data_IF_825300706164
#
_entry.id   IF_825300706164
#
_cell.length_a   1.000
_cell.length_b   1.000
_cell.length_c   1.000
_cell.angle_alpha   90.00
_cell.angle_beta   90.00
_cell.angle_gamma   90.00
#
_symmetry.space_group_name_H-M   'P 1'
#
loop_
_entity.id
_entity.type
_entity.pdbx_description
1 polymer ?
#
# COMPACT_ATOMS: atom_id res chain seq x y z
N UNK A 1 7.64 -6.04 12.06
CA UNK A 1 6.86 -5.20 13.38
C UNK A 1 6.85 -3.72 13.11
N UNK A 2 8.00 -3.22 13.11
CA UNK A 2 7.99 -1.48 13.20
C UNK A 2 7.27 -0.75 12.10
N UNK A 3 6.80 -1.46 10.60
CA UNK A 3 6.16 -0.90 9.53
C UNK A 3 5.20 -1.00 9.84
N UNK A 4 4.95 -2.07 10.07
CA UNK A 4 2.50 -2.14 10.79
C UNK A 4 2.75 -1.50 11.84
N UNK A 5 3.07 -1.18 12.62
CA UNK A 5 3.07 -0.20 13.77
C UNK A 5 2.71 1.25 13.44
N UNK A 6 3.99 1.64 12.36
CA UNK A 6 3.54 2.96 12.03
C UNK A 6 2.73 3.42 11.15
N UNK A 7 2.11 2.28 10.04
CA UNK A 7 1.10 1.89 9.64
C UNK A 7 -0.41 2.50 10.35
N UNK A 8 0.04 1.29 11.40
CA UNK A 8 -1.76 2.07 12.40
C UNK A 8 -1.64 2.89 12.86
N UNK A 9 -0.31 3.86 13.36
CA UNK A 9 -0.64 4.76 13.94
C UNK A 9 -1.33 6.07 12.95
N UNK A 10 -0.32 5.96 11.54
CA UNK A 10 -1.17 6.95 10.47
C UNK A 10 -2.38 6.76 10.42
N UNK A 11 -2.99 5.49 10.32
CA UNK A 11 -4.08 5.33 10.19
C UNK A 11 -5.28 5.85 11.09
N UNK A 12 -4.63 6.14 12.66
CA UNK A 12 -5.73 6.55 13.50
C UNK A 12 -5.76 7.80 13.21
N UNK A 13 -4.51 8.59 12.77
CA UNK A 13 -4.15 9.98 12.78
C UNK A 13 -5.17 10.76 11.59
N UNK A 14 -5.41 9.74 10.55
CA UNK A 14 -6.26 10.35 9.50
C UNK A 14 -7.56 9.61 9.45
N UNK A 15 -8.11 8.98 10.69
CA UNK A 15 -9.21 8.56 10.66
C UNK A 15 -10.66 8.97 10.27
N UNK A 16 -10.86 10.43 10.08
CA UNK A 16 -12.17 11.09 9.27
C UNK A 16 -11.60 10.55 7.27
N UNK A 17 -10.68 10.46 6.82
CA UNK A 17 -10.20 9.96 5.92
C UNK A 17 -10.25 8.44 5.50
N UNK A 18 -10.07 7.74 6.39
CA UNK A 18 -9.74 6.19 6.83
C UNK A 18 -11.05 5.59 6.30
N UNK A 19 -11.72 6.22 7.76
CA UNK A 19 -13.37 5.26 7.91
C UNK A 19 -14.27 4.81 6.90
N UNK A 20 -14.74 5.83 6.12
CA UNK A 20 -15.13 5.45 5.00
C UNK A 20 -15.02 4.41 4.15
N UNK A 21 -13.68 4.03 4.27
CA UNK A 21 -13.00 2.47 3.49
C UNK A 21 -13.16 1.51 4.42
N UNK A 22 -13.37 1.39 5.75
CA UNK A 22 -12.60 0.21 6.18
C UNK A 22 -13.59 -0.32 6.70
N UNK A 23 -15.45 -0.27 6.32
CA UNK A 23 -16.11 -1.08 6.96
C UNK A 23 -16.67 -0.92 8.42
N UNK A 24 -15.49 -1.12 9.17
CA UNK A 24 -15.91 -1.06 10.62
C UNK A 24 -15.11 0.03 11.43
N UNK A 25 -15.65 0.50 12.85
CA UNK A 25 -14.77 1.38 13.32
C UNK A 25 -13.36 1.29 12.99
N UNK A 26 -12.45 2.78 13.39
CA UNK A 26 -11.17 2.70 13.21
C UNK A 26 -10.31 2.18 14.38
N UNK A 27 -10.61 2.02 15.63
CA UNK A 27 -9.98 1.03 16.59
C UNK A 27 -10.30 -0.39 16.46
N UNK A 28 -11.09 -0.50 16.10
CA UNK A 28 -11.50 -1.78 15.70
C UNK A 28 -10.52 -2.82 14.77
N UNK A 29 -10.38 -1.75 13.53
CA UNK A 29 -10.13 -1.95 12.33
C UNK A 29 -7.92 -2.07 12.52
N UNK A 30 -7.98 -0.96 13.46
CA UNK A 30 -6.24 -0.96 13.62
C UNK A 30 -5.59 -2.10 14.99
N UNK A 31 -7.16 -2.35 15.78
CA UNK A 31 -7.04 -3.71 16.41
C UNK A 31 -6.10 -5.20 16.08
N UNK A 32 -7.18 -5.55 14.63
CA UNK A 32 -6.89 -6.35 14.09
C UNK A 32 -5.76 -5.98 12.75
N UNK A 33 -5.38 -4.66 12.33
CA UNK A 33 -4.31 -4.60 11.91
C UNK A 33 -3.09 -4.76 12.42
N UNK A 34 -3.08 -4.32 13.62
CA UNK A 34 -1.60 -4.52 14.36
C UNK A 34 -1.02 -6.31 14.43
N UNK A 35 -2.10 -7.15 14.45
CA UNK A 35 -1.95 -8.63 14.50
C UNK A 35 -1.04 -9.34 13.52
N UNK A 36 0.06 -9.69 13.60
CA UNK A 36 1.08 -10.06 12.57
C UNK A 36 0.27 -10.81 10.86
N UNK A 37 -0.51 -11.61 11.08
CA UNK A 37 -1.19 -12.61 10.29
C UNK A 37 -2.75 -11.60 9.75
N UNK A 38 -2.38 -10.24 9.77
CA UNK A 38 -3.76 -9.70 9.05
C UNK A 38 -2.94 -9.09 7.57
N UNK A 39 -3.59 -9.13 6.76
CA UNK A 39 -3.01 -8.69 5.90
C UNK A 39 -3.45 -7.54 5.25
N UNK A 40 -2.71 -6.59 4.67
CA UNK A 40 -2.64 -4.97 4.36
C UNK A 40 -3.47 -5.31 3.38
N UNK A 41 -4.38 -3.95 2.73
CA UNK A 41 -4.61 -3.92 1.65
C UNK A 41 -4.53 -2.47 1.50
N UNK A 42 -5.29 -1.80 0.26
CA UNK A 42 -5.55 -0.23 -0.11
C UNK A 42 -5.30 0.81 1.02
N UNK A 43 -6.23 1.08 2.14
CA UNK A 43 -5.35 1.42 3.09
C UNK A 43 -3.95 1.26 3.90
N UNK A 44 -3.86 0.37 3.83
CA UNK A 44 -2.25 -0.04 4.28
C UNK A 44 -1.24 0.71 3.39
N UNK A 45 -1.39 0.52 1.88
CA UNK A 45 -0.81 1.40 1.03
C UNK A 45 -0.68 2.45 1.14
N UNK A 46 -1.43 3.04 1.17
CA UNK A 46 -1.84 4.69 1.19
C UNK A 46 -1.12 4.83 2.89
N UNK A 47 -0.93 4.55 3.53
CA UNK A 47 -0.44 5.37 4.91
C UNK A 47 0.99 4.73 5.14
N UNK A 48 1.42 3.72 4.16
CA UNK A 48 2.59 3.29 4.08
C UNK A 48 4.02 4.41 3.37
N UNK A 49 2.72 4.82 1.81
CA UNK A 49 3.60 6.46 1.08
C UNK A 49 3.96 6.95 2.21
N UNK A 50 3.12 7.24 3.02
CA UNK A 50 3.05 8.63 4.24
C UNK A 50 4.64 8.67 5.03
N UNK A 51 4.39 7.21 5.71
CA UNK A 51 5.37 6.84 6.31
C UNK A 51 6.81 6.35 5.99
N UNK A 52 6.56 5.81 4.70
CA UNK A 52 7.66 5.76 4.02
C UNK A 52 8.34 7.08 3.02
N UNK A 53 7.54 7.82 2.67
CA UNK A 53 7.87 9.34 2.46
C UNK A 53 8.02 9.10 0.90
N UNK A 54 7.75 7.77 0.16
CA UNK A 54 8.46 7.25 -1.44
C UNK A 54 6.03 6.98 -1.34
N UNK A 55 6.15 7.02 -2.92
CA UNK A 55 5.31 6.24 -4.19
C UNK A 55 5.54 4.56 -3.67
N UNK A 56 3.80 4.55 -3.20
CA UNK A 56 4.14 3.03 -3.25
C UNK A 56 2.96 2.36 -5.02
N UNK A 57 3.95 2.07 -5.61
CA UNK A 57 3.37 1.57 -7.43
C UNK A 57 3.11 -0.04 -6.95
N UNK A 58 1.66 -0.14 -7.38
CA UNK A 58 1.67 -1.69 -7.69
C UNK A 58 1.40 -2.00 -9.37
N UNK A 59 2.13 -3.64 -9.37
CA UNK A 59 1.68 -4.03 -10.63
C UNK A 59 1.12 -5.18 -10.68
N UNK A 60 0.49 -5.80 -11.81
CA UNK A 60 -0.56 -6.98 -11.75
C UNK A 60 0.08 -7.77 -13.04
N UNK A 61 0.12 -8.83 -13.36
CA UNK A 61 0.69 -9.78 -13.94
C UNK A 61 -0.82 -9.63 -15.23
N UNK A 62 -0.28 -9.56 -16.13
CA UNK A 62 -1.41 -9.35 -17.17
C UNK A 62 -0.73 -10.33 -18.90
N UNK A 63 -1.69 -11.28 -18.68
CA UNK A 63 -1.38 -12.46 -19.74
C UNK A 63 -2.46 -12.38 -21.00
N UNK A 64 -1.79 -12.01 -21.91
CA UNK A 64 -1.94 -11.28 -23.24
C UNK A 64 -1.55 -11.98 -25.01
N UNK A 65 -2.30 -12.79 -25.84
CA UNK A 65 -1.45 -13.87 -26.38
C UNK A 65 -0.64 -14.64 -25.99
N UNK A 66 -0.38 -15.32 -24.76
CA UNK A 66 1.18 -16.16 -24.39
C UNK A 66 2.04 -15.53 -24.00
N UNK A 67 1.91 -13.97 -23.89
CA UNK A 67 2.93 -13.24 -23.32
C UNK A 67 2.50 -12.68 -21.62
N UNK A 68 3.15 -12.57 -20.94
CA UNK A 68 3.11 -12.26 -19.55
C UNK A 68 3.87 -10.83 -19.35
N UNK A 69 3.15 -9.74 -19.47
CA UNK A 69 3.70 -8.37 -19.25
C UNK A 69 3.51 -8.01 -17.45
N UNK A 70 3.64 -7.06 -17.16
CA UNK A 70 3.61 -6.68 -15.87
C UNK A 70 2.75 -5.13 -16.18
N UNK A 71 1.44 -4.63 -15.86
CA UNK A 71 0.76 -3.39 -15.61
C UNK A 71 0.66 -2.68 -14.78
N UNK A 72 0.91 -1.73 -14.85
CA UNK A 72 0.32 -0.35 -13.70
C UNK A 72 -0.81 -0.10 -13.35
N UNK A 73 -1.11 -0.80 -12.02
CA UNK A 73 -2.84 -0.83 -11.44
C UNK A 73 -3.32 0.21 -10.69
N UNK A 74 -2.45 0.31 -9.50
CA UNK A 74 -2.17 1.52 -8.75
C UNK A 74 -1.14 2.27 -8.62
N UNK A 75 -1.41 3.35 -8.17
CA UNK A 75 0.13 4.15 -7.14
C UNK A 75 -1.09 5.18 -6.20
N UNK A 76 -0.66 5.15 -4.84
CA UNK A 76 -0.54 5.31 -3.82
C UNK A 76 0.81 6.82 -3.08
N UNK A 77 -0.04 7.94 -3.32
CA UNK A 77 1.07 9.05 -3.03
C UNK A 77 0.16 9.99 -1.85
N UNK A 78 0.33 10.11 -0.85
CA UNK A 78 -0.34 11.12 0.23
C UNK A 78 0.73 11.68 0.50
N UNK A 79 1.65 12.18 0.06
CA UNK A 79 3.20 13.04 1.01
C UNK A 79 2.06 14.41 0.41
N UNK A 80 2.12 15.35 1.26
CA UNK A 80 1.52 16.09 0.89
C UNK A 80 2.48 17.83 1.16
N UNK A 81 3.35 17.67 1.16
CA UNK A 81 4.56 18.54 0.91
C UNK A 81 5.58 18.14 -0.27
N UNK A 82 5.68 16.58 -0.67
CA UNK A 82 6.66 16.30 -1.60
C UNK A 82 6.02 16.89 -3.42
N UNK A 83 7.17 16.98 -4.19
CA UNK A 83 6.63 17.02 -5.19
C UNK A 83 6.49 15.73 -5.76
N UNK A 84 5.87 15.33 -6.75
CA UNK A 84 5.93 13.77 -7.34
C UNK A 84 7.31 13.54 -7.77
N UNK A 85 7.93 14.46 -8.96
CA UNK A 85 8.83 14.04 -9.25
C UNK A 85 10.35 13.89 -8.55
N UNK A 86 10.21 13.99 -7.13
CA UNK A 86 11.29 14.02 -6.32
C UNK A 86 11.06 12.86 -5.54
N UNK A 87 10.12 12.08 -5.39
CA UNK A 87 9.75 10.58 -4.41
C UNK A 87 10.51 9.64 -5.16
N UNK A 88 11.38 9.06 -4.62
CA UNK A 88 11.01 7.44 -4.95
C UNK A 88 10.22 6.71 -4.77
N UNK A 89 9.96 5.72 -5.79
CA UNK A 89 9.21 4.59 -5.67
C UNK A 89 9.06 3.13 -5.18
N UNK A 90 8.65 2.72 -4.68
CA UNK A 90 8.33 1.64 -4.06
C UNK A 90 7.28 0.46 -5.15
N UNK A 91 8.10 -0.82 -5.80
CA UNK A 91 6.82 -0.95 -6.10
C UNK A 91 6.76 -2.14 -6.00
N UNK A 92 5.45 -2.61 -5.95
CA UNK A 92 4.86 -4.72 -5.15
C UNK A 92 4.32 -5.01 -6.48
N UNK A 93 4.41 -6.32 -6.70
CA UNK A 93 3.74 -7.25 -7.83
C UNK A 93 2.02 -7.80 -6.66
N UNK A 94 0.94 -7.10 -7.06
CA UNK A 94 0.07 -7.87 -6.70
C UNK A 94 -0.57 -9.17 -7.72
N UNK A 95 -0.57 -10.32 -7.33
CA UNK A 95 -1.17 -11.20 -7.74
C UNK A 95 -1.92 -12.51 -6.91
N UNK A 96 -2.60 -13.31 -8.23
CA UNK A 96 -3.56 -14.04 -7.26
C UNK A 96 -4.83 -13.52 -7.01
N UNK A 97 -5.20 -12.24 -6.89
CA UNK A 97 -6.17 -11.68 -6.40
C UNK A 97 -5.93 -11.14 -4.84
N UNK A 98 -4.83 -11.23 -3.95
CA UNK A 98 -4.36 -11.49 -2.66
C UNK A 98 -3.01 -11.22 -2.33
N UNK A 99 -1.86 -11.72 -2.67
CA UNK A 99 -0.50 -11.93 -2.52
C UNK A 99 0.15 -10.62 -3.51
N UNK A 100 0.77 -10.39 -2.29
CA UNK A 100 2.20 -9.10 -2.65
C UNK A 100 2.69 -9.33 -2.63
N UNK A 101 4.08 -9.03 -3.59
CA UNK A 101 5.63 -9.53 -4.07
C UNK A 101 6.13 -8.15 -4.04
N UNK A 102 7.69 -8.13 -3.34
CA UNK A 102 8.44 -6.52 -3.54
C UNK A 102 8.65 -7.50 -5.10
N UNK A 103 8.38 -6.07 -6.34
CA UNK A 103 9.33 -5.98 -7.37
C UNK A 103 10.55 -5.21 -7.71
N UNK A 104 11.71 -6.04 -7.66
CA UNK A 104 12.54 -5.09 -7.88
C UNK A 104 13.50 -5.47 -9.52
N UNK A 105 13.84 -4.26 -9.19
CA UNK A 105 14.58 -4.34 -11.22
C UNK A 105 15.78 -4.41 -11.07
N UNK A 106 16.76 -5.19 -11.65
CA UNK A 106 17.92 -5.71 -11.43
C UNK A 106 18.36 -4.67 -12.29
N UNK A 107 19.58 -4.26 -11.88
CA UNK A 107 20.40 -3.37 -13.03
C UNK A 107 21.58 -3.84 -13.87
#
# INVERSE_FOLDING_TARGET
>A
MALRSAVCAALVDRKDFIEPFIGSGIEEYVCEMQKPSTWGGEPELSMASIVLLCKIVVFEPVIEAKVISLSKTSEYCLVEDAKDDDLESIHVLFSGGMHYDALITMP
#
